data_IF_557718783169
#
_entry.id   IF_557718783169
#
_cell.length_a   1.000
_cell.length_b   1.000
_cell.length_c   1.000
_cell.angle_alpha   90.00
_cell.angle_beta   90.00
_cell.angle_gamma   90.00
#
_symmetry.space_group_name_H-M   'P 1'
#
loop_
_entity.id
_entity.type
_entity.pdbx_description
1 polymer ?
#
# COMPACT_ATOMS: atom_id res chain seq x y z
N UNK A 1 0.82 16.30 -13.65
CA UNK A 1 -0.34 16.35 -12.57
C UNK A 1 0.58 17.02 -11.76
N UNK A 2 -0.08 18.83 -11.17
CA UNK A 2 0.89 19.43 -10.44
C UNK A 2 0.31 19.22 -8.60
N UNK A 3 -1.03 18.66 -8.16
CA UNK A 3 -1.33 18.00 -7.35
C UNK A 3 -1.12 16.47 -6.78
N UNK A 4 -0.28 16.30 -7.51
CA UNK A 4 -0.22 14.72 -7.42
C UNK A 4 1.26 14.46 -6.52
N UNK A 5 0.99 14.69 -5.12
CA UNK A 5 2.13 14.95 -4.35
C UNK A 5 2.72 13.36 -3.50
N UNK A 6 1.48 12.57 -3.54
CA UNK A 6 1.35 11.68 -2.68
C UNK A 6 1.12 10.30 -3.21
N UNK A 7 1.72 9.28 -3.19
CA UNK A 7 1.03 7.67 -3.67
C UNK A 7 0.76 6.44 -2.68
N UNK A 8 -0.60 6.58 -2.49
CA UNK A 8 -1.14 5.35 -1.62
C UNK A 8 -1.00 4.19 -1.79
N UNK A 9 -0.68 3.06 -1.09
CA UNK A 9 -0.30 1.87 -0.95
C UNK A 9 -1.30 1.22 0.29
N UNK A 10 -2.01 0.03 -0.68
CA UNK A 10 -2.74 -0.55 0.09
C UNK A 10 -2.45 -2.08 -0.15
N UNK A 11 -2.48 -3.80 0.47
CA UNK A 11 -2.79 -4.47 -0.36
C UNK A 11 -4.31 -5.22 0.30
N UNK A 12 -4.50 -6.01 -0.43
CA UNK A 12 -5.84 -7.21 -0.44
C UNK A 12 -5.96 -8.48 -0.68
N UNK A 13 -6.69 -9.21 0.10
CA UNK A 13 -6.49 -10.61 -0.11
C UNK A 13 -7.08 -11.22 -0.63
N UNK A 14 -8.21 -10.20 -1.49
CA UNK A 14 -9.16 -10.70 -2.57
C UNK A 14 -10.63 -11.11 -1.91
N UNK A 15 -10.82 -11.34 -0.63
CA UNK A 15 -11.83 -11.93 -0.06
C UNK A 15 -12.83 -10.46 -0.10
N UNK A 16 -14.13 -11.11 -0.78
CA UNK A 16 -15.45 -10.29 -0.96
C UNK A 16 -16.38 -10.26 -0.04
N UNK A 17 -16.32 -9.69 1.09
CA UNK A 17 -17.99 -10.53 1.73
C UNK A 17 -18.70 -8.91 1.82
N UNK A 18 -19.99 -9.77 1.43
CA UNK A 18 -20.71 -8.49 0.76
C UNK A 18 -21.46 -7.72 1.45
N UNK A 19 -20.70 -6.11 2.05
CA UNK A 19 -21.06 -5.28 2.86
C UNK A 19 -22.14 -4.12 2.12
N UNK A 20 -22.25 -4.19 0.87
CA UNK A 20 -22.84 -2.81 0.09
C UNK A 20 -21.51 -2.34 -1.50
N UNK A 21 -21.57 -0.86 -1.12
CA UNK A 21 -20.64 -0.62 -2.39
C UNK A 21 -19.42 -1.14 -2.18
N UNK A 22 -18.82 -1.42 -1.52
CA UNK A 22 -17.25 -1.87 -1.19
C UNK A 22 -17.26 -3.36 -1.78
N UNK A 23 -18.40 -3.61 -2.48
CA UNK A 23 -18.11 -5.41 -3.04
C UNK A 23 -17.61 -5.74 -4.07
N UNK A 24 -16.66 -4.59 -4.54
CA UNK A 24 -15.82 -4.87 -5.84
C UNK A 24 -14.05 -4.60 -5.66
N UNK A 25 -13.90 -4.31 -4.29
CA UNK A 25 -12.50 -3.76 -3.68
C UNK A 25 -11.49 -4.71 -2.97
N UNK A 26 -12.29 -6.01 -2.55
CA UNK A 26 -11.85 -6.93 -1.66
C UNK A 26 -11.45 -6.24 -0.09
N UNK A 27 -10.83 -7.11 0.99
CA UNK A 27 -10.26 -6.27 2.09
C UNK A 27 -9.26 -5.89 2.13
N UNK A 28 -8.95 -4.77 2.54
CA UNK A 28 -7.33 -4.50 2.63
C UNK A 28 -6.59 -5.12 4.10
N UNK A 29 -5.63 -5.67 4.04
CA UNK A 29 -4.72 -6.75 4.67
C UNK A 29 -3.63 -6.70 5.18
N UNK A 30 -2.90 -6.94 6.13
CA UNK A 30 -1.31 -6.51 6.08
C UNK A 30 -0.85 -6.83 4.82
N UNK A 31 0.50 -6.07 5.20
CA UNK A 31 1.58 -6.02 3.69
C UNK A 31 2.27 -7.80 3.62
N UNK A 32 2.43 -8.58 4.95
CA UNK A 32 3.07 -9.87 5.16
C UNK A 32 1.86 -10.46 5.01
N UNK A 33 0.35 -10.33 4.57
CA UNK A 33 -0.61 -11.28 4.56
C UNK A 33 -0.20 -12.47 3.47
N UNK A 34 -0.27 -13.77 3.85
CA UNK A 34 -0.43 -15.11 2.85
C UNK A 34 -1.11 -15.00 2.27
N UNK A 35 -2.38 -14.02 2.09
CA UNK A 35 -3.21 -14.19 0.98
C UNK A 35 -3.33 -13.16 0.17
N UNK A 36 -2.57 -11.85 0.58
CA UNK A 36 -2.24 -11.03 -0.20
C UNK A 36 -2.23 -11.39 -1.63
N UNK A 37 -2.62 -10.49 -2.96
CA UNK A 37 -2.82 -10.87 -3.85
C UNK A 37 -1.89 -10.30 -4.86
N UNK A 38 -1.45 -8.64 -4.37
CA UNK A 38 -0.36 -7.63 -5.06
C UNK A 38 1.04 -8.24 -4.93
N UNK A 39 2.12 -8.19 -5.85
CA UNK A 39 3.36 -8.17 -5.62
C UNK A 39 3.41 -6.44 -5.47
N UNK A 40 3.64 -6.10 -4.15
CA UNK A 40 3.16 -4.24 -3.60
C UNK A 40 4.24 -3.63 -4.76
N UNK A 41 5.73 -4.00 -4.50
CA UNK A 41 6.64 -3.96 -4.79
C UNK A 41 6.65 -3.38 -6.39
N UNK A 42 6.60 -4.44 -7.20
CA UNK A 42 6.20 -5.04 -8.90
C UNK A 42 4.81 -3.80 -8.86
N UNK A 43 3.89 -3.82 -8.24
CA UNK A 43 2.40 -2.90 -8.25
C UNK A 43 2.72 -1.74 -8.63
N UNK A 44 3.37 -1.10 -7.28
CA UNK A 44 4.00 0.51 -7.06
C UNK A 44 5.18 0.77 -8.39
N UNK A 45 5.85 -0.23 -8.92
CA UNK A 45 6.62 0.59 -9.83
C UNK A 45 6.01 1.33 -11.32
N UNK A 46 4.63 0.50 -11.64
CA UNK A 46 3.52 0.86 -12.60
C UNK A 46 2.84 2.72 -12.39
N UNK A 47 3.05 2.77 -10.99
CA UNK A 47 2.72 4.09 -10.15
C UNK A 47 3.35 5.15 -10.35
N UNK A 48 4.70 4.94 -9.64
CA UNK A 48 5.80 5.31 -9.86
C UNK A 48 6.63 5.71 -10.44
N UNK A 49 6.68 5.24 -11.55
CA UNK A 49 7.22 5.57 -13.23
C UNK A 49 7.44 7.40 -13.24
N UNK A 50 8.54 7.57 -13.29
CA UNK A 50 8.92 9.01 -13.58
C UNK A 50 8.18 9.81 -12.08
N UNK A 51 7.99 9.31 -11.10
CA UNK A 51 7.72 9.72 -9.36
C UNK A 51 8.00 11.01 -9.80
N UNK A 52 9.79 10.88 -9.54
CA UNK A 52 10.36 12.78 -9.44
C UNK A 52 10.02 14.06 -10.66
N UNK A 53 9.67 13.66 -11.77
CA UNK A 53 9.29 14.44 -12.67
C UNK A 53 8.10 14.72 -12.97
N UNK A 54 7.04 13.97 -12.21
CA UNK A 54 5.78 14.67 -11.70
C UNK A 54 5.29 15.06 -10.36
N UNK A 55 6.62 15.30 -9.35
CA UNK A 55 6.62 15.78 -8.18
C UNK A 55 5.89 15.01 -7.48
N UNK A 56 6.15 13.69 -7.00
CA UNK A 56 5.25 12.61 -6.26
C UNK A 56 6.57 12.93 -5.19
N UNK A 57 6.01 12.76 -3.69
CA UNK A 57 7.13 13.07 -2.68
C UNK A 57 6.90 12.17 -1.72
N UNK A 58 5.78 11.62 -1.43
CA UNK A 58 5.31 10.56 -0.33
C UNK A 58 4.72 9.43 -1.14
N UNK A 59 5.37 8.49 -0.01
CA UNK A 59 4.95 7.35 -0.22
C UNK A 59 4.04 6.86 1.15
N UNK A 60 2.76 7.08 0.53
CA UNK A 60 1.38 6.22 2.12
C UNK A 60 1.12 5.10 2.26
N UNK A 61 1.17 4.66 3.00
CA UNK A 61 0.48 3.16 3.36
C UNK A 61 -1.08 3.47 3.52
N UNK A 62 -2.05 2.64 3.15
CA UNK A 62 -3.76 2.94 3.36
C UNK A 62 -4.07 2.03 4.54
N UNK A 63 -4.19 2.19 5.99
CA UNK A 63 -4.14 0.58 6.53
C UNK A 63 -5.88 0.99 6.84
N UNK A 64 -6.89 1.83 6.11
CA UNK A 64 -8.24 1.93 6.57
C UNK A 64 -9.56 1.38 7.06
N UNK A 65 -9.02 -0.10 7.16
CA UNK A 65 -9.59 -1.40 7.47
C UNK A 65 -8.80 -2.44 8.06
N UNK A 66 -7.92 -1.78 8.85
CA UNK A 66 -7.33 -2.94 9.62
C UNK A 66 -7.82 -2.83 10.87
N UNK A 67 -7.75 -3.86 11.86
CA UNK A 67 -8.89 -3.80 13.21
C UNK A 67 -7.62 -3.50 14.60
N UNK A 68 -8.23 -2.66 15.44
CA UNK A 68 -7.50 -1.54 16.33
C UNK A 68 -6.21 -2.83 16.79
N UNK A 69 -6.46 -3.98 16.75
CA UNK A 69 -5.96 -4.96 17.96
C UNK A 69 -4.25 -5.17 17.01
N UNK A 70 -4.81 -4.86 15.96
CA UNK A 70 -3.27 -5.07 14.49
C UNK A 70 -2.81 -3.45 14.81
N UNK A 71 -3.74 -2.27 14.83
CA UNK A 71 -2.61 -1.32 14.42
C UNK A 71 -2.04 -0.87 16.22
N UNK A 72 -2.17 -1.57 17.02
CA UNK A 72 -1.32 -1.86 18.64
C UNK A 72 -0.36 -2.49 18.46
N UNK A 73 -0.44 -2.97 17.48
CA UNK A 73 1.16 -4.33 17.24
C UNK A 73 2.31 -3.22 16.21
N UNK A 74 3.62 -3.39 17.02
CA UNK A 74 4.80 -2.50 16.50
C UNK A 74 4.97 -2.56 15.27
N UNK A 75 4.72 -4.16 15.49
CA UNK A 75 5.57 -5.48 14.09
C UNK A 75 4.76 -5.26 13.01
N UNK A 76 3.37 -4.39 13.25
CA UNK A 76 2.42 -3.87 11.71
C UNK A 76 3.25 -3.00 11.31
N UNK A 77 3.72 -1.85 12.06
CA UNK A 77 4.29 -0.60 11.38
C UNK A 77 5.53 -1.40 10.78
N UNK A 78 6.57 -1.93 11.53
CA UNK A 78 7.66 -2.21 10.95
C UNK A 78 7.78 -3.05 9.38
N UNK A 79 6.94 -4.10 9.88
CA UNK A 79 6.76 -4.69 8.11
C UNK A 79 6.31 -4.23 7.50
N UNK A 80 5.38 -3.04 7.32
CA UNK A 80 4.56 -1.69 6.22
C UNK A 80 6.11 -1.30 5.79
N UNK A 81 6.47 -0.26 7.09
CA UNK A 81 7.87 0.39 6.52
C UNK A 81 8.69 -0.44 6.15
N UNK A 82 9.19 -1.63 6.10
CA UNK A 82 10.39 -2.23 5.63
C UNK A 82 9.90 -2.49 3.93
N UNK A 83 8.41 -2.94 4.00
CA UNK A 83 7.90 -2.85 2.41
C UNK A 83 7.93 -1.34 1.49
N UNK A 84 7.40 -0.45 1.97
CA UNK A 84 7.95 1.12 1.73
C UNK A 84 9.20 1.32 1.44
N UNK A 85 10.01 0.89 2.44
CA UNK A 85 11.36 1.09 1.94
C UNK A 85 11.84 0.35 0.57
N UNK A 86 11.30 -1.05 0.85
CA UNK A 86 11.66 -1.95 -0.79
C UNK A 86 10.87 -1.05 -1.49
N UNK A 87 9.56 -0.42 -1.89
CA UNK A 87 9.02 0.36 -2.95
C UNK A 87 10.03 1.49 -3.54
N UNK A 88 10.72 2.12 -2.11
CA UNK A 88 11.26 3.52 -2.78
C UNK A 88 12.38 3.03 -3.21
N UNK A 89 13.69 2.69 -2.73
CA UNK A 89 14.61 1.48 -3.35
C UNK A 89 14.55 0.91 -4.49
N UNK A 90 13.45 0.37 -5.03
CA UNK A 90 13.40 -0.19 -6.41
C UNK A 90 12.44 0.62 -7.39
N UNK A 91 12.03 1.94 -6.64
CA UNK A 91 11.17 2.79 -7.86
C UNK A 91 10.79 4.03 -7.18
N UNK A 92 11.40 4.65 -6.39
CA UNK A 92 11.66 5.93 -5.61
C UNK A 92 13.13 7.23 -5.89
N UNK A 93 13.21 7.56 -4.60
CA UNK A 93 14.71 8.43 -5.40
C UNK A 93 15.53 8.00 -4.65
N UNK A 94 16.40 7.14 -5.20
CA UNK A 94 17.50 6.85 -5.32
C UNK A 94 18.34 7.44 -5.75
#
# INVERSE_FOLDING_TARGET
RPWTIDFHVAQNDGEVHGAGSHDKTGKHCPADDPNGKLDIVKCSGYWLEKAQDRGIQHICWDGCMFPNALLEKPDTWNTILETMLRVRDAHGWG
#
